data_IF_792376440202
#
_entry.id   IF_792376440202
#
_cell.length_a   1.000
_cell.length_b   1.000
_cell.length_c   1.000
_cell.angle_alpha   90.00
_cell.angle_beta   90.00
_cell.angle_gamma   90.00
#
_symmetry.space_group_name_H-M   'P 1'
#
loop_
_entity.id
_entity.type
_entity.pdbx_description
1 polymer ?
#
# COMPACT_ATOMS: atom_id res chain seq x y z
N UNK A 1 -7.58 -16.43 -15.79
CA UNK A 1 -7.96 -17.38 -14.46
C UNK A 1 -8.03 -16.34 -13.35
N UNK A 2 -9.21 -16.46 -12.82
CA UNK A 2 -9.64 -15.51 -11.40
C UNK A 2 -8.98 -16.54 -10.27
N UNK A 3 -7.82 -16.68 -8.96
CA UNK A 3 -7.63 -17.09 -8.10
C UNK A 3 -7.76 -16.21 -6.36
N UNK A 4 -9.03 -16.94 -5.29
CA UNK A 4 -9.82 -16.18 -4.64
C UNK A 4 -8.48 -16.67 -3.41
N UNK A 5 -8.35 -15.76 -2.45
CA UNK A 5 -7.62 -15.88 -1.48
C UNK A 5 -8.87 -15.12 -0.09
N UNK A 6 -9.11 -15.63 0.73
CA UNK A 6 -10.38 -14.85 1.86
C UNK A 6 -9.25 -14.15 2.70
N UNK A 7 -10.17 -13.32 3.24
CA UNK A 7 -8.87 -11.89 4.00
C UNK A 7 -8.40 -12.87 5.45
N UNK A 8 -9.41 -14.18 5.99
CA UNK A 8 -8.94 -14.52 7.02
C UNK A 8 -7.87 -15.59 6.99
N UNK A 9 -7.59 -15.87 5.13
CA UNK A 9 -6.43 -16.91 5.33
C UNK A 9 -4.94 -16.20 5.01
N UNK A 10 -4.73 -14.59 5.04
CA UNK A 10 -3.78 -14.41 5.94
C UNK A 10 -2.99 -14.13 6.75
N UNK A 11 -1.88 -13.97 6.59
CA UNK A 11 -1.00 -13.86 7.84
C UNK A 11 -1.67 -12.86 8.95
N UNK A 12 -1.49 -12.96 9.75
CA UNK A 12 -1.79 -12.26 11.06
C UNK A 12 -0.72 -12.38 12.06
N UNK A 13 -0.68 -10.74 12.69
CA UNK A 13 0.28 -10.41 13.54
C UNK A 13 -0.24 -9.31 14.65
N UNK A 14 -0.04 -9.84 15.77
CA UNK A 14 -0.64 -8.89 16.95
C UNK A 14 0.92 -8.62 18.17
N UNK A 15 1.31 -7.56 18.21
CA UNK A 15 2.64 -7.03 18.99
C UNK A 15 1.69 -5.94 20.14
N UNK A 16 0.52 -6.09 20.48
CA UNK A 16 -0.38 -5.09 21.58
C UNK A 16 -0.68 -3.94 20.79
N UNK A 17 0.46 -3.25 20.48
CA UNK A 17 0.69 -1.89 19.85
C UNK A 17 0.27 -1.94 18.35
N UNK A 18 0.48 -3.10 17.34
CA UNK A 18 0.07 -3.27 15.87
C UNK A 18 -0.42 -4.41 15.93
N UNK A 19 -1.94 -4.18 15.18
CA UNK A 19 -2.10 -5.25 14.32
C UNK A 19 -2.26 -5.56 12.72
N UNK A 20 -1.62 -6.83 12.45
CA UNK A 20 -0.56 -6.41 10.86
C UNK A 20 -1.22 -7.76 10.09
N UNK A 21 -2.29 -7.42 8.94
CA UNK A 21 -2.54 -8.68 8.03
C UNK A 21 -1.80 -8.78 7.15
N UNK A 22 -0.70 -9.57 6.94
CA UNK A 22 0.36 -10.52 5.87
C UNK A 22 -0.45 -10.86 4.87
N UNK A 23 -1.06 -10.32 3.41
CA UNK A 23 -1.33 -11.28 2.28
C UNK A 23 -0.29 -11.49 1.85
N UNK A 24 1.47 -11.45 1.71
CA UNK A 24 2.06 -12.64 1.33
C UNK A 24 3.21 -12.43 2.38
N UNK A 25 4.05 -13.34 2.87
CA UNK A 25 5.36 -13.78 3.44
C UNK A 25 5.85 -12.54 3.81
N UNK A 26 6.02 -12.13 5.11
CA UNK A 26 6.94 -11.00 5.88
C UNK A 26 6.99 -11.36 7.31
N UNK A 27 8.35 -10.68 7.48
CA UNK A 27 8.55 -11.17 8.94
C UNK A 27 9.01 -12.37 8.83
N UNK A 28 7.78 -12.60 10.39
CA UNK A 28 7.87 -14.29 10.68
C UNK A 28 6.45 -15.14 10.30
N UNK A 29 5.98 -14.35 9.03
CA UNK A 29 4.71 -14.79 8.38
C UNK A 29 5.77 -15.72 7.36
N UNK A 30 5.32 -16.91 7.18
CA UNK A 30 5.81 -18.08 5.71
C UNK A 30 4.83 -18.10 5.26
N UNK A 31 4.75 -18.34 4.07
CA UNK A 31 4.09 -19.25 3.25
C UNK A 31 4.23 -19.32 1.51
N UNK A 32 4.66 -20.20 0.99
CA UNK A 32 5.27 -20.34 0.23
C UNK A 32 4.68 -20.10 -1.13
N UNK A 33 3.03 -20.78 -0.79
CA UNK A 33 2.47 -20.59 -2.00
C UNK A 33 1.99 -18.69 -2.00
N UNK A 34 2.08 -17.92 -0.95
CA UNK A 34 2.10 -16.71 -1.07
C UNK A 34 3.40 -15.75 -0.71
N UNK A 35 4.49 -15.75 -1.77
CA UNK A 35 5.99 -15.09 -1.62
C UNK A 35 5.47 -13.92 -2.45
N UNK A 36 4.55 -13.40 -2.93
CA UNK A 36 4.46 -11.98 -4.05
C UNK A 36 3.61 -12.71 -5.30
N UNK A 37 3.25 -11.17 -5.82
CA UNK A 37 2.56 -11.24 -7.63
C UNK A 37 3.30 -10.25 -8.27
N UNK A 38 3.62 -10.70 -9.42
CA UNK A 38 4.82 -9.80 -10.13
C UNK A 38 5.68 -9.29 -9.27
N UNK A 39 5.99 -8.23 -9.49
CA UNK A 39 6.87 -7.10 -8.70
C UNK A 39 5.74 -6.56 -7.52
N UNK A 40 5.43 -7.27 -7.16
CA UNK A 40 4.38 -6.67 -5.95
C UNK A 40 4.84 -7.75 -4.81
N UNK A 41 5.14 -7.28 -3.69
CA UNK A 41 5.96 -8.17 -3.20
C UNK A 41 5.32 -8.08 -1.58
N UNK A 42 4.92 -6.99 -1.17
CA UNK A 42 4.25 -6.91 0.43
C UNK A 42 2.77 -6.19 -0.07
N UNK A 43 2.01 -6.47 0.64
CA UNK A 43 0.46 -5.94 1.08
C UNK A 43 0.25 -6.37 2.59
N UNK A 44 0.50 -5.26 3.60
CA UNK A 44 0.28 -5.37 5.10
C UNK A 44 -1.17 -4.62 5.16
N UNK A 45 -2.16 -5.07 5.88
CA UNK A 45 -3.19 -4.21 6.07
C UNK A 45 -3.04 -4.02 7.84
N UNK A 46 -2.53 -2.63 8.08
CA UNK A 46 -1.85 -2.32 9.40
C UNK A 46 -2.47 -1.52 10.55
N UNK A 47 -3.01 -1.73 11.64
CA UNK A 47 -3.52 -0.62 13.01
C UNK A 47 -3.00 -0.85 13.75
N UNK A 48 -2.34 0.51 13.70
CA UNK A 48 -1.18 0.49 14.92
C UNK A 48 -1.74 2.02 15.97
N UNK A 49 -1.83 1.53 17.27
CA UNK A 49 -2.28 2.38 18.57
C UNK A 49 -1.41 4.09 18.41
N UNK A 50 -2.76 4.52 19.19
CA UNK A 50 -1.89 5.96 19.08
C UNK A 50 -0.68 6.30 19.83
N UNK A 51 0.00 7.16 19.25
CA UNK A 51 1.69 7.47 19.97
C UNK A 51 2.43 5.85 19.47
N UNK A 52 1.90 5.44 19.11
CA UNK A 52 3.10 3.90 18.63
C UNK A 52 3.34 3.84 17.52
N UNK A 53 4.05 3.40 16.87
CA UNK A 53 5.06 2.96 15.78
C UNK A 53 6.32 2.28 15.58
N UNK A 54 6.45 2.09 14.29
CA UNK A 54 8.07 1.36 13.71
C UNK A 54 8.98 2.64 13.82
N UNK A 55 9.99 2.27 14.65
CA UNK A 55 11.34 3.14 14.89
C UNK A 55 12.05 3.20 14.05
N UNK A 56 13.31 3.79 14.03
CA UNK A 56 14.22 3.88 12.96
C UNK A 56 14.36 2.61 12.56
N UNK A 57 14.60 2.05 10.88
CA UNK A 57 14.90 0.77 10.71
C UNK A 57 15.22 1.10 8.96
N UNK A 58 16.24 0.69 8.50
CA UNK A 58 16.65 0.74 7.18
C UNK A 58 16.01 -0.08 5.73
N UNK A 59 15.67 0.99 4.86
CA UNK A 59 15.68 -0.32 3.33
C UNK A 59 16.53 0.03 2.31
N UNK A 60 16.76 -0.63 1.40
CA UNK A 60 17.22 -0.62 -0.17
C UNK A 60 16.65 -1.32 -0.99
N UNK A 61 16.97 -0.58 -2.37
CA UNK A 61 15.81 -1.20 -3.00
C UNK A 61 14.63 -2.24 -3.11
N UNK A 62 13.92 -1.35 -2.67
CA UNK A 62 12.46 -1.34 -2.49
C UNK A 62 11.81 -0.03 -2.63
N UNK A 63 10.57 -0.34 -3.60
CA UNK A 63 9.44 0.97 -3.35
C UNK A 63 8.56 0.92 -2.59
N UNK A 64 8.28 1.76 -1.67
CA UNK A 64 7.53 1.70 -0.35
C UNK A 64 6.61 2.19 -0.42
N UNK A 65 5.03 1.82 -0.24
CA UNK A 65 3.94 3.06 -0.63
C UNK A 65 3.03 2.67 1.20
N UNK A 66 2.96 3.87 1.24
CA UNK A 66 1.89 3.87 2.74
C UNK A 66 0.08 4.53 1.92
N UNK A 67 -0.86 3.53 2.18
CA UNK A 67 -1.80 4.35 1.91
C UNK A 67 -3.19 4.46 2.85
N UNK A 68 -3.02 5.42 3.63
CA UNK A 68 -3.87 5.88 4.74
C UNK A 68 -5.08 5.85 4.50
N UNK A 69 -5.76 4.95 5.20
CA UNK A 69 -7.18 4.98 4.97
C UNK A 69 -8.28 5.02 6.15
N UNK A 70 -7.57 5.64 7.67
CA UNK A 70 -8.30 6.13 8.87
C UNK A 70 -6.95 6.52 10.06
N UNK A 71 -6.60 7.57 10.37
CA UNK A 71 -5.75 8.12 11.15
C UNK A 71 -5.00 9.03 10.32
N UNK A 72 -3.77 9.48 11.10
CA UNK A 72 -2.86 9.84 10.27
C UNK A 72 -1.23 9.52 10.87
N UNK A 73 -0.44 8.95 9.54
CA UNK A 73 0.76 8.37 9.62
C UNK A 73 1.38 9.76 10.05
N UNK A 74 3.02 9.68 10.82
CA UNK A 74 4.18 10.27 10.61
C UNK A 74 4.93 10.07 10.11
N UNK A 75 5.50 10.22 9.43
CA UNK A 75 7.09 9.65 8.22
C UNK A 75 8.03 10.69 8.86
N UNK A 76 9.16 9.90 9.39
CA UNK A 76 10.68 10.70 8.86
C UNK A 76 11.69 9.84 8.36
N UNK A 77 12.75 10.30 7.96
CA UNK A 77 13.65 9.98 7.13
C UNK A 77 14.86 10.42 6.84
N UNK A 78 16.12 9.56 7.13
CA UNK A 78 17.24 10.49 6.92
C UNK A 78 17.30 10.89 5.82
N UNK A 79 16.84 11.72 4.47
CA UNK A 79 16.92 12.65 3.66
C UNK A 79 15.90 13.48 4.31
N UNK A 80 15.64 13.80 5.48
CA UNK A 80 15.35 15.02 5.87
C UNK A 80 13.66 14.91 6.08
N UNK A 81 13.32 14.47 5.17
CA UNK A 81 11.28 14.56 5.05
C UNK A 81 10.93 14.09 6.59
N UNK A 82 10.12 15.50 6.94
CA UNK A 82 9.56 15.08 8.30
C UNK A 82 7.64 15.58 7.85
N UNK A 83 6.83 14.41 7.44
CA UNK A 83 5.83 14.52 6.51
C UNK A 83 4.34 13.80 7.24
N UNK A 84 3.71 14.36 7.64
CA UNK A 84 2.28 14.23 7.87
C UNK A 84 1.77 13.12 6.76
N UNK A 85 1.07 11.95 6.94
CA UNK A 85 0.21 11.22 6.09
C UNK A 85 -1.23 11.16 6.65
N UNK A 86 -2.30 12.34 6.19
CA UNK A 86 -3.18 11.90 6.54
C UNK A 86 -3.96 11.14 5.75
N UNK A 87 -5.52 10.57 6.39
CA UNK A 87 -6.33 10.08 5.43
C UNK A 87 -6.79 10.32 4.38
N UNK A 88 -6.45 9.25 2.96
CA UNK A 88 -6.59 9.45 1.90
C UNK A 88 -5.65 9.79 0.92
N UNK A 89 -4.17 10.20 1.95
CA UNK A 89 -3.21 10.10 1.50
C UNK A 89 -1.88 8.71 1.23
N UNK A 90 -1.77 8.98 -0.31
CA UNK A 90 -0.81 7.95 -0.77
C UNK A 90 0.90 8.82 -0.35
N UNK A 91 1.49 8.06 0.18
CA UNK A 91 3.25 8.27 -0.06
C UNK A 91 4.05 7.45 -0.28
N UNK A 92 5.31 7.39 -1.20
CA UNK A 92 6.13 6.58 -1.77
C UNK A 92 7.21 6.81 -0.89
N UNK A 93 8.20 6.18 -0.82
CA UNK A 93 9.75 6.60 -0.62
C UNK A 93 9.87 5.07 -1.49
N UNK A 94 11.19 5.81 -2.17
CA UNK A 94 12.07 4.80 -3.36
C UNK A 94 13.33 4.69 -1.89
N UNK A 95 13.34 3.76 -1.83
CA UNK A 95 15.11 3.22 -0.82
C UNK A 95 15.92 3.64 -1.71
N UNK A 96 16.51 2.82 -2.55
CA UNK A 96 17.54 2.48 -3.47
C UNK A 96 18.18 2.69 -2.75
N UNK A 97 19.84 3.11 -2.60
CA UNK A 97 20.84 3.14 -2.20
C UNK A 97 20.93 2.96 -1.01
N UNK A 98 19.89 3.50 -0.19
CA UNK A 98 19.50 2.78 1.25
C UNK A 98 18.67 4.27 1.75
N UNK A 99 17.77 3.78 2.76
CA UNK A 99 17.36 4.79 3.66
C UNK A 99 17.12 4.32 4.59
N UNK A 100 17.20 5.55 5.71
CA UNK A 100 16.30 4.74 7.49
C UNK A 100 15.49 5.62 7.46
N UNK A 101 14.34 5.11 7.85
CA UNK A 101 13.04 6.01 8.36
C UNK A 101 12.58 5.39 9.60
N UNK A 102 11.32 6.08 10.42
CA UNK A 102 10.51 5.65 11.39
C UNK A 102 9.09 5.96 10.84
N UNK A 103 8.09 5.30 11.00
CA UNK A 103 6.67 5.71 10.83
C UNK A 103 6.04 5.29 12.28
N UNK A 104 4.90 6.41 12.67
CA UNK A 104 4.00 6.27 13.65
C UNK A 104 2.63 7.14 13.51
N UNK A 105 1.88 6.17 14.45
CA UNK A 105 0.62 7.11 14.40
C UNK A 105 0.70 8.63 14.89
N UNK A 106 0.26 9.22 14.53
CA UNK A 106 0.06 10.97 14.85
C UNK A 106 -1.24 11.42 15.02
N UNK A 107 -2.14 10.27 14.77
CA UNK A 107 -3.73 10.54 14.95
C UNK A 107 -4.11 10.99 16.72
N UNK A 108 -4.72 11.56 17.01
CA UNK A 108 -4.87 12.24 18.53
C UNK A 108 -6.42 11.13 18.77
N UNK A 109 -5.57 10.07 19.65
CA UNK A 109 -6.34 9.02 20.33
C UNK A 109 -7.12 8.43 19.10
N UNK A 110 -6.57 8.15 18.55
CA UNK A 110 -7.02 7.03 17.35
C UNK A 110 -6.43 6.16 16.83
N UNK A 111 -6.52 5.43 16.51
CA UNK A 111 -6.39 4.14 16.13
C UNK A 111 -5.30 4.47 14.39
N UNK A 112 -4.48 3.96 13.97
CA UNK A 112 -4.18 4.97 12.53
C UNK A 112 -4.10 3.66 11.74
N UNK A 113 -5.27 3.28 10.67
CA UNK A 113 -5.14 2.25 10.01
C UNK A 113 -4.65 2.77 8.28
N UNK A 114 -3.86 1.52 7.71
CA UNK A 114 -2.59 1.97 6.11
C UNK A 114 -2.96 0.62 5.75
N UNK A 115 -2.36 0.79 4.55
CA UNK A 115 -2.01 -0.21 3.54
C UNK A 115 -0.50 0.09 3.50
N UNK A 116 0.81 -0.89 3.94
CA UNK A 116 1.78 -0.74 3.44
C UNK A 116 1.96 -1.74 2.42
N UNK A 117 2.20 -1.22 1.09
CA UNK A 117 2.76 -1.54 0.04
C UNK A 117 4.24 -2.11 -0.61
N UNK A 118 5.07 -2.70 -0.64
CA UNK A 118 6.19 -2.85 -1.23
C UNK A 118 6.26 -3.76 -2.67
N UNK A 119 7.11 -3.04 -3.39
CA UNK A 119 7.26 -3.53 -4.82
C UNK A 119 8.73 -3.16 -4.91
N UNK A 120 9.00 -4.13 -6.08
CA UNK A 120 10.38 -4.39 -6.08
C UNK A 120 10.32 -3.54 -7.70
N UNK A 121 11.97 -2.73 -7.55
CA UNK A 121 11.98 -2.01 -8.58
C UNK A 121 12.37 -2.29 -9.73
N UNK A 122 12.15 -1.25 -10.92
CA UNK A 122 12.77 -1.83 -12.24
C UNK A 122 14.31 -1.68 -12.17
N UNK A 123 15.05 -0.63 -11.49
CA UNK A 123 16.30 -0.68 -11.20
C UNK A 123 16.50 -0.18 -10.14
N UNK A 124 17.87 -0.91 -9.60
CA UNK A 124 18.45 -1.02 -8.08
C UNK A 124 19.79 0.22 -7.82
N UNK A 125 20.05 0.77 -6.67
CA UNK A 125 21.04 1.72 -6.56
C UNK A 125 20.60 2.91 -6.94
N UNK A 126 19.64 3.35 -7.31
CA UNK A 126 18.81 4.78 -7.44
C UNK A 126 19.05 5.95 -6.06
N UNK A 127 19.18 7.13 -6.09
CA UNK A 127 18.99 7.75 -5.34
C UNK A 127 17.52 8.09 -4.61
N UNK A 128 17.56 7.89 -3.09
CA UNK A 128 16.29 7.55 -2.50
C UNK A 128 15.47 8.94 -2.67
N UNK A 129 14.36 9.04 -2.76
CA UNK A 129 13.34 9.50 -3.21
C UNK A 129 12.11 9.56 -2.15
N UNK A 130 11.44 10.86 -2.39
CA UNK A 130 9.91 10.53 -1.62
C UNK A 130 9.27 11.21 -2.55
N UNK A 131 7.68 10.93 -2.34
CA UNK A 131 6.68 11.56 -2.91
C UNK A 131 5.18 11.42 -2.17
N UNK A 132 4.66 12.47 -1.95
CA UNK A 132 3.26 12.28 -1.23
C UNK A 132 2.21 13.09 -2.11
N UNK A 133 0.87 12.29 -2.17
CA UNK A 133 -0.50 13.08 -2.61
C UNK A 133 -1.59 12.60 -1.85
N UNK A 134 -2.54 13.54 -1.95
CA UNK A 134 -4.02 13.67 -1.54
C UNK A 134 -4.70 13.05 -2.75
N UNK A 135 -5.70 11.62 -2.86
CA UNK A 135 -6.03 11.30 -3.07
C UNK A 135 -7.95 11.32 -2.66
N UNK A 136 -8.19 12.32 -2.64
CA UNK A 136 -9.92 12.97 -1.81
C UNK A 136 -10.91 11.60 -2.83
N UNK A 137 -12.01 11.41 -1.59
CA UNK A 137 -13.00 10.55 -1.33
C UNK A 137 -13.36 10.77 -2.76
N UNK A 138 -13.96 11.78 -3.28
CA UNK A 138 -14.60 11.51 -4.71
C UNK A 138 -13.85 11.21 -6.05
N UNK A 139 -13.00 11.48 -5.49
CA UNK A 139 -12.08 11.56 -6.97
C UNK A 139 -12.17 9.35 -7.33
N UNK A 140 -12.50 8.64 -6.24
CA UNK A 140 -11.98 7.13 -6.05
C UNK A 140 -13.91 6.89 -6.16
N UNK A 141 -15.20 7.18 -5.71
CA UNK A 141 -15.98 7.03 -5.77
C UNK A 141 -16.61 6.90 -7.38
N UNK A 142 -16.74 5.38 -7.37
CA UNK A 142 -18.18 4.61 -8.43
C UNK A 142 -16.80 4.28 -9.37
N UNK A 143 -15.25 4.63 -9.08
CA UNK A 143 -14.96 4.78 -10.43
C UNK A 143 -12.98 4.07 -9.61
N UNK A 144 -12.39 3.93 -10.80
CA UNK A 144 -10.88 3.43 -10.45
C UNK A 144 -9.80 4.25 -10.74
N UNK A 145 -9.48 5.59 -9.44
CA UNK A 145 -8.57 6.11 -9.75
C UNK A 145 -7.24 5.53 -9.44
N UNK A 146 -6.65 5.77 -10.78
CA UNK A 146 -5.01 5.52 -10.71
C UNK A 146 -3.95 6.37 -9.26
N UNK A 147 -3.87 5.98 -8.67
CA UNK A 147 -3.22 6.57 -7.28
C UNK A 147 -1.57 6.89 -7.23
N UNK A 148 -0.98 5.24 -7.96
CA UNK A 148 0.60 5.26 -8.06
C UNK A 148 0.46 4.60 -9.70
N UNK A 149 1.83 5.63 -10.05
CA UNK A 149 2.61 4.85 -11.73
C UNK A 149 3.57 5.13 -12.01
N UNK A 150 3.84 4.15 -13.09
CA UNK A 150 5.30 4.37 -12.97
C UNK A 150 5.83 5.81 -14.12
N UNK A 151 5.22 6.12 -14.49
CA UNK A 151 5.04 7.74 -15.48
C UNK A 151 4.62 8.89 -14.57
N UNK A 152 3.59 9.02 -13.54
CA UNK A 152 2.95 9.85 -13.28
C UNK A 152 1.56 10.27 -13.98
N UNK A 153 1.56 9.50 -14.58
CA UNK A 153 0.22 9.35 -15.28
C UNK A 153 -1.01 9.72 -14.65
N UNK A 154 -1.83 10.40 -14.73
CA UNK A 154 -3.40 10.98 -14.07
C UNK A 154 -2.99 11.70 -12.94
N UNK A 155 -1.96 12.58 -12.83
CA UNK A 155 -1.46 12.95 -11.65
C UNK A 155 -1.34 12.25 -10.43
N UNK A 156 -0.93 10.74 -10.89
CA UNK A 156 -0.65 10.12 -9.63
C UNK A 156 0.80 9.43 -9.25
N UNK A 157 1.36 9.38 -8.01
CA UNK A 157 2.37 9.46 -7.27
C UNK A 157 3.37 8.49 -8.42
N UNK A 158 4.37 9.05 -8.36
CA UNK A 158 5.47 8.51 -9.54
C UNK A 158 5.92 6.90 -8.95
N UNK A 159 6.58 5.98 -9.22
CA UNK A 159 6.91 5.00 -8.54
C UNK A 159 8.00 4.34 -9.92
N UNK A 160 9.54 3.52 -9.38
CA UNK A 160 10.07 3.14 -9.87
C UNK A 160 10.24 1.69 -10.31
N UNK A 161 8.83 1.22 -10.47
CA UNK A 161 8.43 -0.28 -10.74
C UNK A 161 7.35 -0.18 -11.96
N UNK A 162 7.25 -1.16 -12.93
CA UNK A 162 6.44 -1.43 -13.66
C UNK A 162 4.67 -1.52 -13.73
N UNK A 163 4.27 -0.48 -12.20
CA UNK A 163 3.08 -0.93 -12.01
C UNK A 163 2.07 0.09 -12.14
N UNK A 164 0.81 -0.63 -12.09
CA UNK A 164 -0.11 0.55 -11.88
C UNK A 164 -1.05 0.22 -10.69
N UNK A 165 -1.26 1.28 -9.54
CA UNK A 165 -2.19 1.07 -8.44
C UNK A 165 -3.45 1.82 -8.46
N UNK A 166 -4.49 1.46 -8.30
CA UNK A 166 -6.22 2.10 -8.41
C UNK A 166 -6.51 2.00 -6.72
N UNK A 167 -7.30 2.73 -6.84
CA UNK A 167 -8.10 2.77 -5.26
C UNK A 167 -9.90 3.15 -5.82
N UNK A 168 -10.54 2.44 -5.60
CA UNK A 168 -11.81 3.20 -5.81
C UNK A 168 -12.65 2.35 -4.32
N UNK A 169 -13.72 3.45 -4.75
CA UNK A 169 -14.89 3.18 -3.99
C UNK A 169 -16.37 3.27 -4.13
N UNK A 170 -17.02 1.85 -3.70
CA UNK A 170 -18.08 1.26 -4.90
C UNK A 170 -19.07 1.25 -3.33
N UNK A 171 -20.32 1.64 -4.09
CA UNK A 171 -21.48 1.80 -3.20
C UNK A 171 -23.20 0.88 -4.13
N UNK A 172 -23.13 -0.26 -4.03
CA UNK A 172 -24.56 -0.49 -4.43
C UNK A 172 -24.27 -1.52 -5.64
N UNK A 173 -25.14 -1.18 -6.75
CA UNK A 173 -24.44 -1.34 -7.75
C UNK A 173 -23.35 -1.04 -8.99
N UNK A 174 -22.99 0.09 -8.12
CA UNK A 174 -21.73 0.61 -9.11
C UNK A 174 -20.53 -0.02 -9.38
N UNK A 175 -20.33 -0.30 -10.26
CA UNK A 175 -19.07 -0.74 -11.48
C UNK A 175 -18.31 0.15 -11.87
N UNK A 176 -16.91 -1.08 -12.36
CA UNK A 176 -16.01 -0.06 -13.24
C UNK A 176 -15.40 -1.27 -13.99
N UNK A 177 -14.57 -0.70 -15.40
CA UNK A 177 -13.73 -1.91 -15.67
C UNK A 177 -12.51 -1.53 -15.96
N UNK A 178 -11.62 -2.30 -15.92
CA UNK A 178 -9.69 -2.03 -16.42
C UNK A 178 -9.87 -3.01 -17.32
N UNK A 179 -9.28 -2.61 -18.67
CA UNK A 179 -8.99 -3.83 -19.74
C UNK A 179 -7.10 -3.81 -19.14
N UNK A 180 -7.13 -5.36 -18.86
CA UNK A 180 -5.53 -5.42 -18.32
C UNK A 180 -4.96 -6.06 -19.85
N UNK A 181 -3.67 -5.62 -20.01
CA UNK A 181 -2.77 -6.36 -20.95
C UNK A 181 -2.83 -7.87 -20.79
N UNK A 182 -2.55 -8.67 -21.81
CA UNK A 182 -2.77 -9.97 -21.01
C UNK A 182 -1.50 -10.48 -20.83
N UNK A 183 -0.16 -10.18 -21.36
CA UNK A 183 0.99 -10.11 -20.74
C UNK A 183 1.24 -9.87 -18.93
N UNK A 184 0.35 -8.50 -18.41
CA UNK A 184 0.15 -8.33 -16.98
C UNK A 184 -0.60 -9.13 -16.09
N UNK A 185 -0.42 -8.55 -14.84
CA UNK A 185 -1.18 -9.69 -13.89
C UNK A 185 -1.98 -8.53 -13.12
N UNK A 186 -2.69 -9.07 -12.79
CA UNK A 186 -3.39 -7.73 -11.70
C UNK A 186 -3.94 -8.57 -10.21
N UNK A 187 -3.48 -7.98 -9.37
CA UNK A 187 -4.05 -8.16 -7.84
C UNK A 187 -5.35 -7.28 -7.62
N UNK A 188 -6.67 -7.86 -6.61
CA UNK A 188 -7.50 -6.88 -6.36
C UNK A 188 -7.33 -7.25 -4.68
N UNK A 189 -7.46 -6.42 -3.87
CA UNK A 189 -7.41 -6.18 -2.33
C UNK A 189 -8.31 -5.62 -2.15
N UNK A 190 -9.75 -6.06 -1.11
CA UNK A 190 -10.74 -5.88 -0.79
C UNK A 190 -10.48 -5.47 0.57
N UNK A 191 -10.33 -3.84 0.70
CA UNK A 191 -10.35 -3.58 1.97
C UNK A 191 -11.36 -3.64 3.03
N UNK A 192 -13.06 -3.81 2.57
CA UNK A 192 -14.07 -3.42 3.43
C UNK A 192 -14.92 -3.85 2.42
N UNK A 193 -16.18 -4.20 3.30
CA UNK A 193 -17.12 -4.83 1.52
C UNK A 193 -17.04 -6.10 1.13
N UNK A 194 -17.66 -6.53 0.07
CA UNK A 194 -17.34 -7.56 -0.63
C UNK A 194 -17.37 -6.89 -2.33
N UNK A 195 -17.28 -7.64 -3.01
CA UNK A 195 -17.22 -6.91 -4.43
C UNK A 195 -17.82 -8.53 -5.54
N UNK A 196 -17.96 -8.57 -6.58
CA UNK A 196 -17.58 -9.06 -7.59
C UNK A 196 -16.70 -8.50 -8.54
N UNK A 197 -15.85 -9.67 -8.92
CA UNK A 197 -15.10 -9.53 -10.06
C UNK A 197 -15.36 -10.37 -11.36
N UNK A 198 -15.71 -9.86 -12.48
CA UNK A 198 -15.93 -11.13 -13.10
C UNK A 198 -16.97 -12.18 -13.14
N UNK A 199 -17.94 -12.06 -12.54
CA UNK A 199 -19.21 -12.53 -12.09
C UNK A 199 -18.56 -13.66 -10.39
N UNK A 200 -17.18 -13.45 -10.25
CA UNK A 200 -17.26 -13.96 -9.04
C UNK A 200 -17.49 -13.19 -7.42
N UNK A 201 -17.29 -13.66 -6.72
CA UNK A 201 -18.00 -13.04 -5.36
C UNK A 201 -16.75 -13.39 -4.47
#
# INVERSE_FOLDING_TARGET
MLTLRKSDERGFADHGWLKSYHTFSFANYYDPKFMGWGNLRVINEDRIEPGRGFGEHSHRDMEIISYVLAGELAHRDSLGNVEGIPKGDVQRMSAGKGVVHSEFNHADGQQTHFLQIWVEPDIRGIEPSYEQKTFATPDKEGTLKLIVSSDGDAESVKINADIRLYAGLFNDDQHASLTIDPRRKAYVHVIRGSITVNEIV
#
